data_IF_217350657472
#
_entry.id   IF_217350657472
#
_cell.length_a   1.000
_cell.length_b   1.000
_cell.length_c   1.000
_cell.angle_alpha   90.00
_cell.angle_beta   90.00
_cell.angle_gamma   90.00
#
_symmetry.space_group_name_H-M   'P 1'
#
loop_
_entity.id
_entity.type
_entity.pdbx_description
1 polymer ?
#
# COMPACT_ATOMS: atom_id res chain seq x y z
N UNK A 1 -42.98 -14.96 -34.76
CA UNK A 1 -41.71 -14.40 -34.01
C UNK A 1 -40.30 -14.30 -34.47
N UNK A 2 -40.48 -12.77 -34.03
CA UNK A 2 -39.60 -11.45 -34.60
C UNK A 2 -38.59 -11.24 -33.11
N UNK A 3 -37.44 -12.30 -33.35
CA UNK A 3 -36.48 -12.76 -32.75
C UNK A 3 -35.67 -11.15 -32.62
N UNK A 4 -35.60 -10.33 -31.38
CA UNK A 4 -34.69 -8.97 -31.24
C UNK A 4 -33.53 -9.63 -30.88
N UNK A 5 -32.87 -9.62 -31.58
CA UNK A 5 -31.21 -9.58 -31.36
C UNK A 5 -31.20 -8.24 -30.56
N UNK A 6 -31.10 -8.53 -29.38
CA UNK A 6 -30.77 -7.42 -28.68
C UNK A 6 -28.64 -6.90 -29.09
N UNK A 7 -28.66 -6.44 -29.35
CA UNK A 7 -26.92 -5.73 -29.58
C UNK A 7 -26.63 -5.50 -28.80
N UNK A 8 -25.91 -6.04 -27.61
CA UNK A 8 -25.42 -5.65 -26.79
C UNK A 8 -24.26 -4.47 -27.37
N UNK A 9 -24.45 -2.95 -26.86
CA UNK A 9 -23.81 -1.99 -27.45
C UNK A 9 -22.37 -2.47 -26.88
N UNK A 10 -21.10 -2.69 -27.09
CA UNK A 10 -19.76 -2.91 -27.32
C UNK A 10 -19.23 -1.56 -26.66
N UNK A 11 -19.62 -1.70 -24.87
CA UNK A 11 -19.00 -0.52 -24.53
C UNK A 11 -17.73 -0.43 -24.49
N UNK A 12 -16.64 0.32 -24.74
CA UNK A 12 -15.27 0.52 -24.62
C UNK A 12 -14.65 1.23 -23.60
N UNK A 13 -13.58 1.01 -23.17
CA UNK A 13 -13.09 2.11 -21.98
C UNK A 13 -12.75 3.31 -22.76
N UNK A 14 -13.67 4.31 -21.86
CA UNK A 14 -13.12 5.84 -22.06
C UNK A 14 -12.15 6.57 -20.79
N UNK A 15 -11.86 5.91 -19.93
CA UNK A 15 -11.13 6.52 -18.95
C UNK A 15 -10.97 5.96 -17.62
N UNK A 16 -10.17 5.93 -16.66
CA UNK A 16 -9.36 5.46 -15.61
C UNK A 16 -10.33 6.14 -14.27
N UNK A 17 -10.82 5.77 -13.46
CA UNK A 17 -11.56 6.43 -12.02
C UNK A 17 -10.21 5.84 -10.86
N UNK A 18 -9.61 6.40 -9.97
CA UNK A 18 -9.12 6.38 -9.34
C UNK A 18 -9.50 6.69 -7.65
N UNK A 19 -9.84 5.87 -6.99
CA UNK A 19 -9.83 6.37 -5.42
C UNK A 19 -9.02 5.34 -4.78
N UNK A 20 -8.52 6.92 -3.74
CA UNK A 20 -7.62 6.21 -2.51
C UNK A 20 -8.30 6.53 -1.30
N UNK A 21 -8.53 5.28 -0.72
CA UNK A 21 -9.51 5.48 0.65
C UNK A 21 -9.08 6.05 1.70
N UNK A 22 -7.84 6.19 1.88
CA UNK A 22 -7.24 6.65 3.40
C UNK A 22 -6.10 7.89 2.88
N UNK A 23 -6.49 8.51 1.49
CA UNK A 23 -5.24 9.71 1.24
C UNK A 23 -5.55 10.98 2.33
N UNK A 24 -6.36 11.11 3.13
CA UNK A 24 -5.96 11.74 4.11
C UNK A 24 -5.18 11.83 5.44
N UNK A 25 -4.66 10.59 5.52
CA UNK A 25 -4.17 10.14 6.61
C UNK A 25 -2.71 9.59 6.02
N UNK A 26 -2.41 8.78 4.55
CA UNK A 26 -1.15 8.53 4.12
C UNK A 26 -1.75 8.99 2.63
N UNK A 27 0.07 9.11 2.19
CA UNK A 27 -0.10 9.93 0.75
C UNK A 27 1.35 9.05 0.28
N UNK A 28 1.25 7.96 0.55
CA UNK A 28 2.12 6.93 -0.64
C UNK A 28 1.89 6.90 -2.07
N UNK A 29 0.58 6.64 -1.85
CA UNK A 29 0.54 6.41 -3.31
C UNK A 29 -0.76 7.42 -3.91
N UNK A 30 -0.34 8.14 -4.87
CA UNK A 30 -1.16 9.28 -5.94
C UNK A 30 -2.18 8.37 -6.95
N UNK A 31 -3.10 8.94 -7.61
CA UNK A 31 -4.11 8.65 -8.36
C UNK A 31 -2.77 8.74 -9.68
N UNK A 32 -1.98 9.71 -9.60
CA UNK A 32 -0.90 9.78 -10.83
C UNK A 32 0.20 8.89 -11.06
N UNK A 33 0.18 8.06 -9.67
CA UNK A 33 1.32 6.79 -9.16
C UNK A 33 0.47 5.76 -9.85
N UNK A 34 -0.94 5.80 -9.47
CA UNK A 34 -1.61 4.20 -10.29
C UNK A 34 -1.86 4.00 -11.92
N UNK A 35 -2.17 5.83 -12.44
CA UNK A 35 -1.97 5.70 -13.87
C UNK A 35 -1.05 5.57 -14.55
N UNK A 36 0.37 6.00 -14.18
CA UNK A 36 1.77 5.89 -14.19
C UNK A 36 1.99 4.41 -14.49
N UNK A 37 1.67 3.33 -13.00
CA UNK A 37 1.79 2.11 -13.31
C UNK A 37 0.88 1.16 -13.92
N UNK A 38 -0.29 1.52 -14.06
CA UNK A 38 -1.11 0.89 -15.45
C UNK A 38 -0.73 1.02 -16.69
N UNK A 39 -0.46 2.34 -17.33
CA UNK A 39 -0.28 2.91 -18.55
C UNK A 39 1.11 1.99 -18.52
N UNK A 40 2.29 1.99 -18.08
CA UNK A 40 3.54 1.29 -17.75
C UNK A 40 3.48 -0.37 -18.10
N UNK A 41 2.88 -0.86 -17.21
CA UNK A 41 3.09 -2.98 -16.97
C UNK A 41 1.48 -3.35 -17.16
N UNK A 42 0.40 -2.39 -17.14
CA UNK A 42 -0.49 -3.09 -18.08
C UNK A 42 -0.71 -2.90 -19.74
N UNK A 43 -0.04 -1.96 -19.83
CA UNK A 43 0.08 -0.85 -21.16
C UNK A 43 -1.86 -0.41 -21.65
N UNK A 44 -1.87 -0.09 -22.42
CA UNK A 44 -3.49 0.35 -23.44
C UNK A 44 -4.71 0.08 -22.85
N UNK A 45 -5.48 0.64 -21.74
CA UNK A 45 -6.88 -0.21 -21.56
C UNK A 45 -7.61 0.89 -22.24
N UNK A 46 -7.27 1.92 -22.60
CA UNK A 46 -8.40 2.61 -23.46
C UNK A 46 -8.61 2.49 -24.36
N UNK A 47 -9.94 2.43 -25.31
CA UNK A 47 -10.41 1.96 -26.21
C UNK A 47 -10.66 0.13 -26.15
N UNK A 48 -9.97 -0.61 -25.51
CA UNK A 48 -10.55 -1.69 -25.17
C UNK A 48 -12.03 -1.68 -24.51
N UNK A 49 -12.47 -3.26 -25.08
CA UNK A 49 -13.92 -3.49 -24.33
C UNK A 49 -13.89 -3.43 -23.07
N UNK A 50 -15.07 -3.11 -22.16
CA UNK A 50 -14.74 -3.32 -20.84
C UNK A 50 -14.48 -4.70 -20.69
N UNK A 51 -15.22 -5.11 -20.83
CA UNK A 51 -15.55 -6.93 -20.29
C UNK A 51 -14.13 -7.63 -20.99
N UNK A 52 -13.19 -7.21 -21.94
CA UNK A 52 -11.82 -7.95 -22.19
C UNK A 52 -10.73 -7.30 -21.32
N UNK A 53 -11.10 -6.31 -20.65
CA UNK A 53 -9.96 -6.00 -19.47
C UNK A 53 -9.60 -6.82 -18.30
N UNK A 54 -8.51 -7.18 -18.29
CA UNK A 54 -7.82 -8.19 -17.38
C UNK A 54 -7.66 -7.54 -15.65
N UNK A 55 -9.18 -7.86 -15.36
CA UNK A 55 -9.02 -6.85 -13.73
C UNK A 55 -7.78 -7.37 -12.65
N UNK A 56 -7.91 -8.62 -12.99
CA UNK A 56 -7.05 -9.95 -12.28
C UNK A 56 -5.67 -8.91 -12.30
N UNK A 57 -5.14 -8.89 -13.48
CA UNK A 57 -3.82 -7.92 -13.41
C UNK A 57 -3.59 -6.72 -13.37
N UNK A 58 -4.94 -6.00 -13.14
CA UNK A 58 -4.53 -4.56 -13.04
C UNK A 58 -4.79 -4.53 -11.59
N UNK A 59 -5.38 -5.38 -10.54
CA UNK A 59 -5.15 -5.15 -9.16
C UNK A 59 -3.95 -6.05 -8.95
N UNK A 60 -3.18 -7.03 -9.26
CA UNK A 60 -1.44 -7.52 -9.23
C UNK A 60 -0.67 -6.14 -9.42
N UNK A 61 -0.92 -5.56 -10.27
CA UNK A 61 0.09 -4.37 -10.63
C UNK A 61 0.03 -3.64 -9.36
N UNK A 62 -1.04 -2.87 -8.88
CA UNK A 62 -1.43 -2.02 -8.34
C UNK A 62 -0.96 -2.53 -6.60
N UNK A 63 -1.19 -3.75 -6.26
CA UNK A 63 -0.99 -4.51 -5.69
C UNK A 63 0.50 -5.16 -5.17
N UNK A 64 1.48 -5.02 -6.14
CA UNK A 64 2.39 -5.22 -6.19
C UNK A 64 3.72 -4.14 -5.90
N UNK A 65 2.96 -3.04 -5.41
CA UNK A 65 3.49 -1.81 -4.90
C UNK A 65 3.50 -1.83 -3.65
N UNK A 66 4.62 -1.80 -2.69
CA UNK A 66 5.16 -2.22 -1.35
C UNK A 66 4.01 -1.23 -0.27
N UNK A 67 3.68 0.29 -0.38
CA UNK A 67 2.96 0.82 -0.15
C UNK A 67 1.56 0.50 -0.05
N UNK A 68 0.83 -0.22 -0.64
CA UNK A 68 -0.14 -1.00 -0.91
C UNK A 68 -1.33 -1.68 -0.36
N UNK A 69 -1.68 -1.90 0.94
CA UNK A 69 -2.32 -2.58 1.31
C UNK A 69 -3.01 -3.60 0.83
N UNK A 70 -4.46 -3.26 -0.18
CA UNK A 70 -5.19 -3.56 -1.00
C UNK A 70 -5.39 -2.96 -2.40
N UNK A 71 -5.71 -3.65 -3.45
CA UNK A 71 -6.58 -2.84 -4.59
C UNK A 71 -7.87 -3.48 -4.87
N UNK A 72 -8.70 -2.83 -5.40
CA UNK A 72 -10.37 -3.24 -5.92
C UNK A 72 -10.84 -2.72 -7.59
N UNK A 73 -10.45 -3.56 -8.66
CA UNK A 73 -10.83 -2.93 -9.86
C UNK A 73 -11.85 -3.30 -10.07
N UNK A 74 -12.71 -2.26 -11.08
CA UNK A 74 -14.26 -2.87 -11.60
C UNK A 74 -14.27 -1.58 -12.91
N UNK A 75 -15.23 -2.54 -13.54
CA UNK A 75 -15.54 -1.56 -15.32
C UNK A 75 -16.74 -0.78 -14.84
N UNK A 76 -17.27 -0.08 -15.12
CA UNK A 76 -19.27 0.16 -15.19
C UNK A 76 -19.73 0.64 -16.72
N UNK A 77 -21.08 0.60 -17.08
CA UNK A 77 -21.54 0.48 -18.29
C UNK A 77 -21.35 1.68 -18.75
N UNK A 78 -20.53 3.15 -18.34
CA UNK A 78 -20.50 4.07 -18.51
C UNK A 78 -18.94 4.30 -19.53
N UNK A 79 -18.19 3.07 -19.41
CA UNK A 79 -16.91 2.91 -20.11
C UNK A 79 -15.64 3.35 -19.26
N UNK A 80 -16.04 3.16 -17.67
CA UNK A 80 -15.13 3.83 -17.06
C UNK A 80 -13.84 2.21 -16.36
N UNK A 81 -12.73 2.03 -16.43
CA UNK A 81 -11.80 1.15 -15.69
C UNK A 81 -11.94 2.19 -14.23
N UNK A 82 -12.78 1.68 -12.95
CA UNK A 82 -12.72 1.89 -11.68
C UNK A 82 -11.68 1.49 -11.00
N UNK A 83 -10.53 2.14 -9.88
CA UNK A 83 -9.87 1.17 -9.17
C UNK A 83 -10.01 2.18 -7.63
N UNK A 84 -9.97 1.35 -7.17
CA UNK A 84 -9.70 1.28 -5.86
C UNK A 84 -8.96 0.93 -4.77
N UNK A 85 -8.07 1.87 -4.19
CA UNK A 85 -6.48 1.65 -2.93
C UNK A 85 -6.81 1.72 -1.61
N UNK A 86 -6.18 1.18 -1.11
CA UNK A 86 -6.28 1.06 0.45
C UNK A 86 -4.54 1.45 0.70
N UNK A 87 -3.84 2.20 1.14
CA UNK A 87 -2.78 2.28 1.97
C UNK A 87 -2.56 1.72 2.90
N UNK A 88 -1.20 0.89 3.27
CA UNK A 88 -0.50 0.35 4.41
C UNK A 88 -0.02 1.36 4.82
N UNK A 89 -0.84 1.75 6.36
CA UNK A 89 -0.69 2.22 7.80
C UNK A 89 0.52 1.75 8.40
N UNK A 90 1.40 3.10 8.13
CA UNK A 90 2.54 2.59 8.86
C UNK A 90 2.39 2.91 10.71
N UNK A 91 3.11 2.13 11.71
CA UNK A 91 2.59 2.35 12.86
C UNK A 91 4.55 2.66 13.85
N UNK A 92 5.39 2.24 12.91
CA UNK A 92 6.61 2.55 13.54
C UNK A 92 7.28 2.75 11.93
N UNK A 93 8.44 3.35 12.22
CA UNK A 93 9.81 3.44 11.22
C UNK A 93 10.85 3.04 11.89
N UNK A 94 11.32 2.39 11.47
CA UNK A 94 13.07 1.74 11.81
C UNK A 94 13.83 2.28 10.85
N UNK A 95 15.02 3.21 11.54
CA UNK A 95 16.12 4.18 11.54
C UNK A 95 17.18 3.04 11.06
N UNK A 96 17.98 2.36 10.42
CA UNK A 96 19.48 2.06 10.39
C UNK A 96 20.28 2.58 9.21
N UNK A 97 21.61 2.37 9.37
CA UNK A 97 22.89 2.63 8.51
C UNK A 97 22.72 3.10 7.11
N UNK A 98 21.97 1.67 6.34
CA UNK A 98 21.79 1.93 5.16
C UNK A 98 20.21 2.31 4.82
N UNK A 99 19.79 3.17 5.57
CA UNK A 99 18.28 3.71 4.90
C UNK A 99 17.21 3.82 6.70
N UNK A 100 16.06 2.93 6.07
CA UNK A 100 15.42 2.50 7.11
C UNK A 100 13.92 1.96 6.16
N UNK A 101 13.06 1.79 7.07
CA UNK A 101 11.74 0.96 6.54
C UNK A 101 10.72 1.00 7.93
N UNK A 102 9.19 0.97 7.04
CA UNK A 102 8.50 0.88 8.03
C UNK A 102 7.69 -0.66 8.45
N UNK A 103 7.30 -0.39 9.32
CA UNK A 103 6.54 -1.17 9.43
C UNK A 103 4.79 -1.00 10.04
N UNK A 104 3.56 -1.83 9.51
CA UNK A 104 2.39 -1.87 9.80
C UNK A 104 2.17 -2.09 11.29
N UNK A 105 0.96 -2.36 11.47
CA UNK A 105 0.16 -3.00 12.49
C UNK A 105 0.26 -4.39 12.57
N UNK A 106 0.30 -5.25 10.86
CA UNK A 106 0.68 -6.33 10.95
C UNK A 106 2.13 -7.19 10.80
N UNK A 107 3.01 -6.59 11.13
CA UNK A 107 4.57 -6.71 11.19
C UNK A 107 4.78 -6.51 9.62
N UNK A 108 4.00 -6.07 8.41
CA UNK A 108 4.70 -6.10 7.40
C UNK A 108 5.22 -4.97 7.10
N UNK A 109 6.65 -5.09 6.57
CA UNK A 109 7.75 -3.95 6.22
C UNK A 109 7.53 -3.63 5.19
N UNK A 110 7.60 -2.58 4.69
CA UNK A 110 7.84 -1.98 3.66
C UNK A 110 8.99 -0.59 3.27
N UNK A 111 9.02 -0.32 2.60
CA UNK A 111 10.57 0.82 1.99
C UNK A 111 9.84 2.08 2.34
N UNK A 112 10.70 3.01 3.00
CA UNK A 112 10.75 4.26 3.06
C UNK A 112 10.29 4.70 1.34
N UNK A 113 9.27 6.02 1.43
CA UNK A 113 8.94 6.56 0.16
C UNK A 113 9.43 7.83 0.15
N UNK A 114 10.16 8.34 -0.75
CA UNK A 114 10.59 9.80 -0.54
C UNK A 114 9.80 10.74 -1.08
N UNK A 115 8.50 10.41 -1.44
CA UNK A 115 7.16 11.27 -1.85
C UNK A 115 6.62 11.30 -0.39
N UNK A 116 6.81 11.04 0.69
CA UNK A 116 5.66 10.54 1.71
C UNK A 116 6.46 10.21 2.73
N UNK A 117 7.08 10.99 3.97
CA UNK A 117 6.98 10.50 5.34
C UNK A 117 6.20 10.42 6.13
N UNK A 118 5.69 9.74 6.90
CA UNK A 118 4.67 9.28 8.24
C UNK A 118 5.25 9.45 9.74
N UNK A 119 4.07 10.40 9.88
CA UNK A 119 4.54 10.67 11.69
C UNK A 119 4.11 9.56 12.68
N UNK A 120 5.37 8.73 12.56
CA UNK A 120 5.27 7.41 13.38
C UNK A 120 6.80 7.95 14.30
N UNK A 121 6.81 6.66 15.27
CA UNK A 121 7.78 6.84 16.26
C UNK A 121 8.36 6.32 15.53
N UNK A 122 10.06 6.80 15.52
CA UNK A 122 11.37 5.91 15.11
C UNK A 122 11.92 4.86 16.04
N UNK A 123 12.69 4.16 15.31
CA UNK A 123 13.63 3.21 16.58
C UNK A 123 14.73 3.28 15.82
N UNK A 124 15.81 3.41 16.01
CA UNK A 124 17.24 3.48 15.86
C UNK A 124 17.99 1.98 16.75
N UNK A 125 19.18 2.27 16.40
CA UNK A 125 20.15 1.61 17.37
C UNK A 125 20.44 0.46 16.67
N UNK A 126 20.88 -0.51 18.01
CA UNK A 126 20.91 -2.25 17.69
C UNK A 126 19.64 -2.94 17.01
N UNK A 127 19.09 -2.43 15.85
CA UNK A 127 17.78 -3.41 15.66
C UNK A 127 18.20 -4.64 14.77
N UNK A 128 17.61 -5.85 15.94
CA UNK A 128 18.19 -7.64 15.39
C UNK A 128 17.24 -7.68 14.17
N UNK A 129 16.49 -7.01 13.20
CA UNK A 129 15.86 -7.04 11.72
C UNK A 129 17.38 -7.07 10.54
N UNK A 130 17.34 -7.99 9.89
CA UNK A 130 18.37 -8.08 9.12
C UNK A 130 17.34 -7.61 7.98
N UNK A 131 16.46 -7.75 7.79
CA UNK A 131 15.50 -6.48 6.43
C UNK A 131 16.28 -5.16 6.18
N UNK A 132 16.90 -5.04 4.63
CA UNK A 132 17.56 -3.50 4.63
C UNK A 132 16.18 -3.03 3.59
N UNK A 133 16.68 -1.33 3.92
CA UNK A 133 15.84 -0.73 3.22
C UNK A 133 14.62 -0.40 1.66
N UNK A 134 15.17 -1.49 1.39
CA UNK A 134 14.05 -2.13 0.15
C UNK A 134 13.31 -3.27 0.36
N UNK A 135 13.55 -3.93 1.70
CA UNK A 135 12.57 -4.89 2.18
C UNK A 135 11.09 -4.68 2.14
N UNK A 136 10.71 -5.76 1.20
CA UNK A 136 9.32 -5.32 1.53
C UNK A 136 8.73 -7.18 1.84
N UNK A 137 7.47 -6.99 2.94
CA UNK A 137 7.15 -8.49 3.66
C UNK A 137 6.77 -8.65 4.61
N UNK A 138 6.79 -9.54 5.35
CA UNK A 138 6.67 -10.02 6.68
C UNK A 138 8.13 -11.03 6.73
N UNK A 139 8.58 -10.59 8.23
CA UNK A 139 9.41 -11.28 9.14
C UNK A 139 9.35 -12.54 8.74
N UNK A 140 10.42 -13.59 8.54
CA UNK A 140 10.15 -14.78 8.56
C UNK A 140 11.22 -16.08 9.70
N UNK A 141 11.95 -15.20 10.42
CA UNK A 141 12.55 -15.66 11.37
C UNK A 141 12.05 -15.93 12.79
N UNK A 142 11.92 -16.40 13.80
CA UNK A 142 10.98 -16.81 14.45
C UNK A 142 11.69 -15.52 15.96
N UNK A 143 13.08 -15.66 15.37
CA UNK A 143 13.38 -14.28 16.69
C UNK A 143 13.11 -13.12 16.27
N UNK A 144 13.43 -12.54 15.02
CA UNK A 144 13.40 -11.24 14.80
C UNK A 144 11.42 -10.95 14.74
N UNK A 145 10.75 -11.60 14.65
CA UNK A 145 9.40 -11.78 14.64
C UNK A 145 8.76 -11.75 15.81
N UNK A 146 9.42 -12.54 17.07
CA UNK A 146 9.11 -12.40 18.06
C UNK A 146 9.75 -10.76 18.64
N UNK A 147 10.87 -10.23 18.74
CA UNK A 147 11.26 -9.03 18.75
C UNK A 147 10.41 -7.86 18.24
N UNK A 148 10.20 -8.18 17.08
CA UNK A 148 9.28 -6.99 16.00
C UNK A 148 7.39 -7.40 16.83
N UNK A 149 7.18 -8.43 17.25
CA UNK A 149 5.63 -8.23 17.43
C UNK A 149 6.34 -7.24 19.17
N UNK A 150 7.24 -7.64 20.16
CA UNK A 150 7.45 -6.56 21.31
C UNK A 150 7.62 -5.71 21.02
N UNK A 151 8.37 -5.14 19.94
CA UNK A 151 8.14 -3.60 19.42
C UNK A 151 6.82 -2.76 19.00
N UNK A 152 6.37 -3.67 17.93
CA UNK A 152 4.63 -3.01 17.54
C UNK A 152 4.07 -3.17 19.40
N UNK A 153 3.87 -4.20 20.18
CA UNK A 153 3.31 -4.25 21.82
C UNK A 153 3.36 -2.70 22.24
N UNK A 154 5.02 -2.48 22.10
CA UNK A 154 5.50 -1.10 22.79
C UNK A 154 4.29 -0.49 22.52
N UNK A 155 4.71 0.38 21.15
CA UNK A 155 3.69 1.10 19.67
C UNK A 155 2.94 1.10 20.32
N UNK A 156 2.14 0.41 19.90
CA UNK A 156 0.81 0.37 20.43
C UNK A 156 0.52 0.64 22.21
N UNK A 157 1.14 0.24 22.91
CA UNK A 157 0.41 0.97 24.57
C UNK A 157 0.91 2.42 24.35
N UNK A 158 2.33 2.83 23.77
CA UNK A 158 2.11 4.31 24.02
C UNK A 158 1.46 5.16 22.86
N UNK A 159 0.63 4.64 21.85
CA UNK A 159 -0.23 5.11 21.18
C UNK A 159 -1.70 4.88 21.86
N UNK A 160 -2.14 4.16 22.57
CA UNK A 160 -3.53 4.08 23.42
C UNK A 160 -3.00 5.06 24.76
N UNK A 161 -1.98 5.43 25.44
CA UNK A 161 -1.90 6.03 26.60
C UNK A 161 -1.93 7.63 26.66
N UNK A 162 -2.66 8.18 27.23
CA UNK A 162 -3.01 9.27 27.62
C UNK A 162 -1.94 10.20 27.78
N UNK A 163 -0.96 10.24 28.39
CA UNK A 163 0.42 9.88 29.08
C UNK A 163 1.44 10.05 27.83
N UNK A 164 1.55 9.24 27.34
CA UNK A 164 2.55 8.67 26.03
C UNK A 164 2.68 9.32 25.04
N UNK A 165 1.46 9.19 24.20
CA UNK A 165 0.53 9.45 22.70
C UNK A 165 1.57 10.96 22.41
N UNK A 166 1.95 10.99 21.56
CA UNK A 166 2.42 12.14 20.62
C UNK A 166 3.80 13.07 21.76
N UNK A 167 4.38 11.90 23.02
CA UNK A 167 5.66 12.61 23.66
C UNK A 167 6.51 11.69 23.56
N UNK A 168 6.83 10.53 23.16
CA UNK A 168 8.15 10.10 22.72
C UNK A 168 8.34 10.09 21.14
N UNK A 169 9.06 10.47 20.58
CA UNK A 169 9.36 10.29 18.86
C UNK A 169 9.96 9.32 18.67
N UNK A 170 10.87 9.02 19.57
CA UNK A 170 12.16 8.33 18.97
C UNK A 170 12.41 7.13 20.49
N UNK A 171 12.90 6.09 19.72
CA UNK A 171 13.29 5.00 20.68
C UNK A 171 14.60 4.47 20.55
N UNK A 172 15.63 4.48 21.10
CA UNK A 172 17.27 3.80 20.79
C UNK A 172 17.33 2.91 21.78
N UNK A 173 17.12 1.15 20.75
CA UNK A 173 17.71 0.16 20.68
C UNK A 173 19.27 -0.14 21.58
N UNK A 174 19.43 -0.51 22.63
CA UNK A 174 20.87 -0.70 23.37
C UNK A 174 20.89 -2.00 23.47
N UNK A 175 21.86 -3.00 23.35
CA UNK A 175 22.44 -4.52 23.91
C UNK A 175 22.02 -4.32 24.97
#
# INVERSE_FOLDING_TARGET
YLGGSICREKVTCTGLSVTILDSTVNRFVTRADVEKFLNKEYGNYIGQHIDSIDLCKVEKIIDSRSAVYKSEAFTTRDGKLNVTVTQRTPVVRFQKSDGGFYADAEGYLFPLQSSYASRVQIIDGEIPLKANSGYKGTVTDPHEQAWLNKVLGVVNYMEDSKVWKDKIVQITVCE
#
